data_IF_890123065750
#
_entry.id   IF_890123065750
#
_cell.length_a   1.000
_cell.length_b   1.000
_cell.length_c   1.000
_cell.angle_alpha   90.00
_cell.angle_beta   90.00
_cell.angle_gamma   90.00
#
_symmetry.space_group_name_H-M   'P 1'
#
loop_
_entity.id
_entity.type
_entity.pdbx_description
1 polymer ?
#
# COMPACT_ATOMS: atom_id res chain seq x y z
N UNK A 1 -3.20 15.00 -8.78
CA UNK A 1 -3.03 13.63 -8.78
C UNK A 1 -4.13 12.82 -9.23
N UNK A 2 -3.54 11.61 -9.79
CA UNK A 2 -4.84 10.53 -10.42
C UNK A 2 -5.62 10.40 -9.04
N UNK A 3 -6.82 10.55 -9.23
CA UNK A 3 -7.66 9.72 -8.12
C UNK A 3 -7.20 8.07 -8.08
N UNK A 4 -7.70 7.63 -7.13
CA UNK A 4 -7.93 5.92 -7.43
C UNK A 4 -8.77 5.51 -8.27
N UNK A 5 -8.66 4.56 -8.83
CA UNK A 5 -9.89 4.06 -10.06
C UNK A 5 -11.07 3.03 -9.42
N UNK A 6 -12.40 3.19 -9.91
CA UNK A 6 -13.42 3.53 -9.31
C UNK A 6 -14.31 2.69 -8.55
N UNK A 7 -13.43 0.89 -8.57
CA UNK A 7 -13.44 0.18 -7.65
C UNK A 7 -12.84 0.60 -6.00
N UNK A 8 -11.45 1.43 -6.18
CA UNK A 8 -10.99 1.75 -4.90
C UNK A 8 -11.66 2.64 -4.57
N UNK A 9 -12.15 3.48 -5.42
CA UNK A 9 -13.28 4.57 -4.73
C UNK A 9 -14.22 4.11 -3.86
N UNK A 10 -14.72 3.58 -4.44
CA UNK A 10 -16.51 2.33 -4.34
C UNK A 10 -15.94 1.42 -2.75
N UNK A 11 -14.67 0.82 -2.69
CA UNK A 11 -14.39 -0.09 -1.71
C UNK A 11 -14.03 1.55 -0.65
N UNK A 12 -13.49 2.43 -0.91
CA UNK A 12 -13.12 3.24 0.06
C UNK A 12 -14.69 3.93 0.86
N UNK A 13 -15.24 3.61 0.09
CA UNK A 13 -16.71 4.60 0.33
C UNK A 13 -17.61 3.52 0.99
N UNK A 14 -17.72 2.12 0.79
CA UNK A 14 -17.80 0.95 1.14
C UNK A 14 -17.27 0.92 2.55
N UNK A 15 -15.77 1.05 2.91
CA UNK A 15 -15.42 1.06 4.09
C UNK A 15 -15.53 2.14 4.94
N UNK A 16 -16.20 3.32 4.51
CA UNK A 16 -16.55 4.24 5.39
C UNK A 16 -17.75 4.43 5.61
N UNK A 17 -18.74 4.20 5.09
CA UNK A 17 -19.99 3.75 5.03
C UNK A 17 -20.34 2.60 6.12
N UNK A 18 -19.58 1.41 6.04
CA UNK A 18 -19.63 0.38 7.07
C UNK A 18 -20.09 -0.92 6.70
N UNK A 19 -19.66 -1.98 6.85
CA UNK A 19 -19.91 -3.08 5.76
C UNK A 19 -21.09 -3.75 5.62
N UNK A 20 -22.50 -3.29 6.73
CA UNK A 20 -23.53 -2.81 6.46
C UNK A 20 -24.43 -2.21 4.96
N UNK A 21 -23.95 -1.81 4.38
CA UNK A 21 -24.18 -0.82 3.54
C UNK A 21 -24.44 -1.28 2.31
N UNK A 22 -25.72 -1.93 2.00
CA UNK A 22 -25.88 -2.57 1.09
C UNK A 22 -25.91 -2.28 -0.18
N UNK A 23 -26.06 -0.34 -0.55
CA UNK A 23 -25.80 0.11 -1.73
C UNK A 23 -24.15 0.25 -1.56
N UNK A 24 -23.74 0.70 -1.32
CA UNK A 24 -21.96 0.81 -0.98
C UNK A 24 -21.47 -1.00 -1.93
N UNK A 25 -21.79 -1.93 -0.77
CA UNK A 25 -21.95 -3.25 -1.32
C UNK A 25 -22.20 -3.63 -2.67
N UNK A 26 -23.29 -2.85 -3.09
CA UNK A 26 -23.43 -3.40 -4.65
C UNK A 26 -22.67 -2.28 -5.89
N UNK A 27 -22.69 -1.23 -5.67
CA UNK A 27 -21.84 -0.83 -6.19
C UNK A 27 -20.32 -1.17 -6.61
N UNK A 28 -19.69 -2.03 -5.66
CA UNK A 28 -18.31 -2.10 -5.26
C UNK A 28 -18.20 -3.80 -5.93
N UNK A 29 -19.38 -4.53 -6.18
CA UNK A 29 -20.02 -6.07 -6.74
C UNK A 29 -20.23 -5.83 -8.01
N UNK A 30 -20.87 -5.24 -8.63
CA UNK A 30 -21.19 -4.49 -10.19
C UNK A 30 -19.60 -4.31 -10.57
N UNK A 31 -18.80 -2.65 -9.94
CA UNK A 31 -17.69 -2.70 -10.60
C UNK A 31 -16.06 -4.09 -10.06
N UNK A 32 -16.39 -4.81 -9.40
CA UNK A 32 -15.53 -5.46 -9.48
C UNK A 32 -14.81 -6.17 -10.94
N UNK A 33 -16.24 -7.36 -11.54
CA UNK A 33 -16.43 -7.79 -12.80
C UNK A 33 -15.96 -6.84 -14.26
N UNK A 34 -16.67 -5.92 -13.82
CA UNK A 34 -16.44 -4.40 -14.75
C UNK A 34 -15.02 -3.86 -15.05
N UNK A 35 -14.20 -3.83 -13.81
CA UNK A 35 -12.75 -3.65 -14.00
C UNK A 35 -11.87 -4.94 -14.19
N UNK A 36 -12.32 -6.11 -14.58
CA UNK A 36 -11.66 -7.54 -14.54
C UNK A 36 -10.56 -7.54 -12.90
N UNK A 37 -11.41 -7.34 -11.91
CA UNK A 37 -10.07 -6.98 -10.53
C UNK A 37 -10.40 -8.64 -10.29
N UNK A 38 -9.51 -9.26 -9.59
CA UNK A 38 -9.54 -10.42 -8.94
C UNK A 38 -8.02 -10.62 -7.88
N UNK A 39 -7.65 -8.92 -7.69
CA UNK A 39 -6.75 -9.08 -6.75
C UNK A 39 -6.78 -7.85 -6.00
N UNK A 40 -6.56 -7.45 -4.99
CA UNK A 40 -6.88 -6.52 -4.44
C UNK A 40 -5.36 -6.09 -3.14
N UNK A 41 -4.70 -5.05 -3.71
CA UNK A 41 -3.28 -4.79 -3.05
C UNK A 41 -3.76 -3.61 -2.00
N UNK A 42 -3.99 -4.15 -0.48
CA UNK A 42 -3.96 -2.74 0.59
C UNK A 42 -2.85 -1.98 0.54
N UNK A 43 -2.85 -1.07 1.10
CA UNK A 43 -1.89 -0.20 1.30
C UNK A 43 -1.74 1.02 2.19
N UNK A 44 -1.50 1.60 3.23
CA UNK A 44 -1.86 2.84 4.13
C UNK A 44 -2.51 4.05 3.59
N UNK A 45 -1.81 4.23 2.70
CA UNK A 45 -2.08 5.70 2.40
C UNK A 45 -1.87 5.84 0.36
N UNK A 46 -2.19 6.79 0.17
CA UNK A 46 -1.85 7.70 -0.78
C UNK A 46 -0.18 7.58 -1.63
N UNK A 47 0.60 7.55 -0.69
CA UNK A 47 2.04 7.49 -1.29
C UNK A 47 2.36 6.76 -1.81
N UNK A 48 1.98 5.48 -0.72
CA UNK A 48 2.11 3.85 -0.80
C UNK A 48 1.45 3.89 -2.38
N UNK A 49 0.11 3.82 -2.46
CA UNK A 49 -0.67 3.61 -3.81
C UNK A 49 0.36 4.19 -4.76
N UNK A 50 0.53 5.37 -4.97
CA UNK A 50 1.72 6.22 -5.94
C UNK A 50 2.62 5.23 -6.50
N UNK A 51 3.01 4.91 -5.11
CA UNK A 51 4.60 4.62 -5.15
C UNK A 51 4.33 2.90 -5.76
N UNK A 52 3.09 2.17 -5.72
CA UNK A 52 3.43 0.76 -5.90
C UNK A 52 3.09 0.52 -7.56
N UNK A 53 2.08 1.89 -7.61
CA UNK A 53 1.96 2.23 -9.16
C UNK A 53 2.98 2.65 -10.34
N UNK A 54 3.68 3.22 -9.28
CA UNK A 54 4.63 4.10 -9.82
C UNK A 54 6.14 2.65 -10.23
N UNK A 55 5.79 2.10 -9.37
CA UNK A 55 7.42 0.85 -9.74
C UNK A 55 6.46 -0.59 -10.73
N UNK A 56 5.35 -0.40 -10.78
CA UNK A 56 4.98 -1.34 -11.77
C UNK A 56 5.06 -0.62 -13.13
N UNK A 57 4.69 0.54 -13.69
CA UNK A 57 4.66 1.12 -14.51
C UNK A 57 6.13 1.38 -14.98
N UNK A 58 7.03 1.13 -13.66
CA UNK A 58 8.40 1.31 -14.33
C UNK A 58 9.14 -0.08 -15.28
N UNK A 59 8.42 -1.06 -14.53
CA UNK A 59 7.95 -2.49 -15.50
C UNK A 59 7.95 -2.97 -16.72
N UNK A 60 6.91 -1.84 -16.82
CA UNK A 60 5.96 -2.00 -18.00
C UNK A 60 4.43 -2.59 -18.06
N UNK A 61 4.12 -2.95 -16.64
CA UNK A 61 2.97 -3.35 -16.04
C UNK A 61 1.90 -2.66 -16.04
N UNK A 62 0.98 -2.77 -16.43
CA UNK A 62 -0.68 -2.07 -16.37
C UNK A 62 -1.38 -3.15 -15.07
N UNK A 63 -1.06 -2.76 -13.86
CA UNK A 63 -1.74 -3.34 -13.04
C UNK A 63 -3.20 -3.63 -13.14
N UNK A 64 -4.01 -2.49 -13.42
CA UNK A 64 -5.48 -2.27 -13.72
C UNK A 64 -5.87 -3.85 -14.80
N UNK A 65 -4.83 -3.28 -15.89
CA UNK A 65 -4.98 -4.92 -16.87
C UNK A 65 -5.12 -5.84 -16.49
N UNK A 66 -3.99 -6.13 -15.82
CA UNK A 66 -3.58 -7.34 -15.33
C UNK A 66 -5.20 -7.78 -13.78
N UNK A 67 -5.56 -6.67 -13.44
CA UNK A 67 -6.83 -7.24 -12.38
C UNK A 67 -6.45 -6.73 -11.41
N UNK A 68 -5.64 -5.85 -11.17
CA UNK A 68 -5.07 -5.83 -9.62
C UNK A 68 -5.45 -4.66 -9.26
N UNK A 69 -6.04 -4.12 -8.63
CA UNK A 69 -6.77 -2.88 -7.88
C UNK A 69 -6.32 -2.27 -6.61
N UNK A 70 -5.08 -1.50 -6.47
CA UNK A 70 -4.67 -0.64 -5.18
C UNK A 70 -5.45 -0.04 -4.94
N UNK A 71 -5.69 -0.33 -3.84
CA UNK A 71 -6.57 0.50 -2.52
C UNK A 71 -5.54 1.10 -1.17
N UNK A 72 -5.77 2.29 -1.08
CA UNK A 72 -5.13 3.23 -0.11
C UNK A 72 -6.65 3.29 1.35
N UNK A 73 -5.92 2.43 2.32
CA UNK A 73 -6.83 2.04 3.59
C UNK A 73 -7.17 3.40 4.27
N UNK A 74 -6.36 4.55 4.15
CA UNK A 74 -6.54 5.11 5.56
C UNK A 74 -6.13 5.17 6.66
N UNK A 75 -5.26 4.54 6.65
CA UNK A 75 -4.35 4.16 7.73
C UNK A 75 -4.98 2.75 7.99
N UNK A 76 -3.71 1.95 8.63
CA UNK A 76 -3.63 0.37 8.97
C UNK A 76 -4.63 -0.28 9.52
N UNK A 77 -4.61 0.44 10.84
CA UNK A 77 -5.92 0.35 11.37
C UNK A 77 -7.72 -0.16 11.04
N UNK A 78 -7.71 0.56 9.72
CA UNK A 78 -8.75 0.14 8.72
C UNK A 78 -8.59 -1.57 8.32
N UNK A 79 -7.32 -2.43 8.17
CA UNK A 79 -7.09 -3.09 7.67
C UNK A 79 -8.37 -4.28 7.80
N UNK A 80 -8.56 -4.51 9.14
CA UNK A 80 -9.74 -5.66 9.37
C UNK A 80 -11.11 -4.99 8.48
N UNK A 81 -11.47 -3.84 8.29
CA UNK A 81 -12.32 -3.40 7.69
C UNK A 81 -12.37 -3.66 6.21
N UNK A 82 -11.17 -3.43 5.33
CA UNK A 82 -10.76 -4.02 4.07
C UNK A 82 -10.91 -5.34 3.83
N UNK A 83 -10.38 -6.00 5.13
CA UNK A 83 -10.11 -7.75 4.92
C UNK A 83 -11.81 -7.98 4.92
N UNK A 84 -12.79 -8.41 5.88
CA UNK A 84 -13.72 -8.15 5.45
C UNK A 84 -14.79 -8.11 4.33
N UNK A 85 -14.48 -6.88 3.76
CA UNK A 85 -15.08 -6.81 2.47
C UNK A 85 -14.55 -7.35 1.24
N UNK A 86 -13.54 -7.92 1.58
CA UNK A 86 -12.75 -8.39 0.70
C UNK A 86 -12.63 -9.59 0.68
N UNK A 87 -13.02 -10.80 1.93
CA UNK A 87 -12.99 -11.66 2.14
C UNK A 87 -14.62 -12.62 0.95
N UNK A 88 -14.41 -14.21 1.84
CA UNK A 88 -15.86 -14.45 1.18
C UNK A 88 -16.83 -14.21 1.25
N UNK A 89 -17.26 -13.37 2.04
CA UNK A 89 -18.89 -12.78 2.16
C UNK A 89 -18.78 -11.30 1.53
N UNK A 90 -17.61 -10.85 1.46
CA UNK A 90 -17.65 -9.64 0.04
C UNK A 90 -17.27 -10.01 -1.05
N UNK A 91 -16.45 -9.28 -1.81
CA UNK A 91 -16.17 -9.65 -2.77
C UNK A 91 -15.46 -10.76 -3.66
N UNK A 92 -15.07 -11.65 -2.10
CA UNK A 92 -14.64 -12.70 -2.58
C UNK A 92 -12.89 -12.92 -3.55
N UNK A 93 -11.86 -11.35 -3.28
CA UNK A 93 -10.80 -11.64 -3.94
C UNK A 93 -9.84 -12.26 -3.37
N UNK A 94 -8.18 -11.76 -3.84
CA UNK A 94 -7.13 -12.35 -3.20
C UNK A 94 -6.69 -11.12 -3.00
N UNK A 95 -5.83 -10.80 -1.68
CA UNK A 95 -5.49 -9.86 -0.82
C UNK A 95 -4.30 -10.10 -0.80
N UNK A 96 -3.33 -8.51 -1.29
CA UNK A 96 -1.99 -8.66 -0.65
C UNK A 96 -1.79 -7.17 -0.29
N UNK A 97 -0.74 -6.96 0.49
CA UNK A 97 -0.56 -5.49 1.00
C UNK A 97 1.10 -5.14 1.36
N UNK A 98 1.24 -3.97 1.45
CA UNK A 98 2.36 -3.29 2.21
C UNK A 98 1.79 -3.18 3.77
N UNK A 99 3.20 -2.93 5.17
CA UNK A 99 2.23 -2.22 6.01
C UNK A 99 3.85 -1.73 6.88
N UNK A 100 3.85 -1.38 7.92
CA UNK A 100 4.93 -0.70 8.44
C UNK A 100 5.58 -2.03 9.63
N UNK A 101 6.36 -1.81 9.69
CA UNK A 101 6.98 -3.28 10.87
C UNK A 101 6.26 -2.82 12.24
N UNK A 102 6.56 -1.72 12.56
CA UNK A 102 5.29 -1.03 13.88
C UNK A 102 3.79 -1.69 13.50
N UNK A 103 3.15 -2.15 12.84
CA UNK A 103 1.75 -1.96 12.73
C UNK A 103 1.57 -3.52 12.74
N UNK A 104 2.40 -4.43 12.57
CA UNK A 104 2.53 -5.85 12.48
C UNK A 104 1.04 -6.50 13.38
N UNK A 105 1.17 -5.99 15.12
CA UNK A 105 0.41 -6.77 15.67
C UNK A 105 -1.43 -6.46 15.18
N UNK A 106 -1.38 -5.37 14.52
CA UNK A 106 -2.41 -5.47 13.66
C UNK A 106 -3.40 -6.18 12.26
N UNK A 107 -2.05 -6.03 11.49
CA UNK A 107 -2.27 -7.10 10.89
C UNK A 107 -2.10 -8.67 11.07
N UNK A 108 -1.75 -9.07 11.90
CA UNK A 108 -1.90 -10.50 12.68
C UNK A 108 -2.92 -10.69 13.60
N UNK A 109 -3.64 -9.69 13.89
CA UNK A 109 -4.84 -9.58 14.73
C UNK A 109 -6.03 -9.79 13.74
N UNK A 110 -6.10 -8.81 12.20
CA UNK A 110 -6.78 -8.43 11.81
C UNK A 110 -7.13 -9.99 10.92
N UNK A 111 -5.66 -10.57 10.16
CA UNK A 111 -5.69 -12.16 9.23
C UNK A 111 -6.29 -13.19 10.11
N UNK A 112 -6.06 -13.41 11.56
CA UNK A 112 -6.16 -14.36 12.31
C UNK A 112 -8.31 -14.39 13.13
N UNK A 113 -8.27 -13.02 12.73
CA UNK A 113 -10.04 -12.95 12.92
C UNK A 113 -10.37 -13.56 11.73
N UNK A 114 -9.85 -12.95 10.56
CA UNK A 114 -10.59 -13.41 9.30
C UNK A 114 -10.64 -14.82 8.88
N UNK A 115 -9.56 -15.54 9.49
CA UNK A 115 -9.37 -17.10 9.44
C UNK A 115 -10.27 -17.86 10.00
N UNK A 116 -10.24 -17.40 11.86
CA UNK A 116 -10.83 -18.24 12.49
C UNK A 116 -11.75 -17.85 13.11
N UNK A 117 -12.56 -16.44 12.73
CA UNK A 117 -13.74 -15.45 13.36
C UNK A 117 -13.53 -15.32 14.68
N UNK A 118 -14.49 -15.01 15.43
CA UNK A 118 -13.98 -14.72 16.56
C UNK A 118 -14.15 -15.51 17.99
N UNK A 119 -13.62 -16.93 17.86
CA UNK A 119 -13.22 -17.78 18.37
C UNK A 119 -11.90 -17.80 19.19
N UNK A 120 -12.56 -17.41 20.46
CA UNK A 120 -11.42 -17.62 21.26
C UNK A 120 -11.28 -19.09 21.89
N UNK A 121 -9.84 -19.38 21.92
CA UNK A 121 -9.57 -20.58 22.46
C UNK A 121 -8.37 -21.22 21.41
N UNK A 122 -7.59 -21.80 22.24
CA UNK A 122 -6.26 -22.45 21.07
C UNK A 122 -5.68 -21.12 20.62
N UNK A 123 -3.76 -20.56 21.27
CA UNK A 123 -3.10 -19.88 20.20
C UNK A 123 -1.90 -20.62 19.79
N UNK A 124 -2.94 -20.82 17.97
CA UNK A 124 -2.20 -21.12 17.31
C UNK A 124 -1.00 -20.21 16.95
N UNK A 125 -0.25 -20.57 16.53
CA UNK A 125 1.09 -19.30 15.81
C UNK A 125 -0.18 -18.52 15.17
N UNK A 126 0.59 -17.44 15.44
CA UNK A 126 0.03 -16.51 14.47
C UNK A 126 0.27 -16.60 12.65
N UNK A 127 -0.83 -16.02 12.17
CA UNK A 127 -0.71 -16.13 10.29
C UNK A 127 0.59 -15.45 9.98
N UNK A 128 1.66 -16.09 9.62
CA UNK A 128 3.05 -15.38 8.58
C UNK A 128 2.71 -14.72 7.06
N UNK A 129 2.79 -13.54 7.73
CA UNK A 129 2.04 -12.29 7.25
C UNK A 129 2.74 -12.33 5.50
N UNK A 130 3.75 -13.27 4.88
CA UNK A 130 4.50 -12.89 4.20
C UNK A 130 3.52 -13.71 3.22
N UNK A 131 3.87 -15.11 4.14
CA UNK A 131 2.64 -16.34 2.97
C UNK A 131 1.38 -15.94 3.06
N UNK A 132 0.44 -14.93 3.71
CA UNK A 132 -0.77 -14.17 3.37
C UNK A 132 -0.27 -12.84 2.50
N UNK A 133 0.62 -12.71 1.80
CA UNK A 133 0.91 -11.67 0.72
C UNK A 133 1.41 -10.24 1.43
N UNK A 134 1.28 -10.05 2.86
CA UNK A 134 1.32 -8.88 3.19
C UNK A 134 2.89 -8.98 3.70
N UNK A 135 3.59 -7.75 3.28
CA UNK A 135 5.62 -7.47 3.48
C UNK A 135 5.32 -6.40 4.10
N UNK A 136 5.85 -6.29 4.96
CA UNK A 136 6.66 -5.07 5.90
C UNK A 136 7.64 -4.35 5.52
N UNK A 137 7.40 -3.21 5.38
CA UNK A 137 8.87 -1.79 5.84
C UNK A 137 8.96 -1.78 6.47
N UNK A 138 10.50 -1.87 6.84
CA UNK A 138 11.05 -1.42 8.35
C UNK A 138 10.72 -0.15 9.07
N UNK A 139 10.41 0.79 8.53
CA UNK A 139 10.16 1.86 9.48
C UNK A 139 8.65 2.25 8.71
N UNK A 140 8.91 2.65 7.44
CA UNK A 140 8.02 3.45 6.72
C UNK A 140 8.13 2.83 5.02
N UNK A 141 7.25 3.43 4.40
CA UNK A 141 7.91 3.25 2.23
C UNK A 141 8.71 4.13 2.22
N UNK A 142 8.74 5.31 2.80
CA UNK A 142 9.70 6.57 2.08
C UNK A 142 10.64 6.02 2.74
N UNK A 143 11.00 5.85 3.78
CA UNK A 143 12.34 5.29 4.49
C UNK A 143 13.14 4.18 3.66
N UNK A 144 12.42 3.54 3.03
CA UNK A 144 12.67 2.23 1.75
C UNK A 144 13.09 3.16 0.31
N UNK A 145 12.47 4.15 -0.01
CA UNK A 145 12.49 4.69 -1.24
C UNK A 145 13.87 5.39 -1.09
N UNK A 146 14.14 6.46 0.32
CA UNK A 146 14.94 7.01 0.43
C UNK A 146 16.27 6.05 0.13
N UNK A 147 16.55 5.03 1.24
CA UNK A 147 17.51 3.97 0.92
C UNK A 147 18.04 3.65 -0.28
N UNK A 148 16.66 3.21 -1.33
CA UNK A 148 17.19 2.23 -2.44
C UNK A 148 17.67 3.70 -3.81
N UNK A 149 17.02 5.06 -3.39
CA UNK A 149 17.46 6.08 -4.42
C UNK A 149 18.81 6.70 -3.63
N UNK A 150 19.33 6.88 -2.37
CA UNK A 150 20.31 7.43 -2.49
C UNK A 150 20.07 8.84 -1.94
N UNK A 151 20.50 9.58 -1.47
CA UNK A 151 20.26 10.54 -0.40
C UNK A 151 20.67 11.83 -1.54
N UNK A 152 21.26 11.59 -2.32
CA UNK A 152 21.37 12.67 -3.78
C UNK A 152 20.30 12.26 -4.72
N UNK A 153 19.89 11.37 -5.00
CA UNK A 153 19.17 10.77 -6.07
C UNK A 153 17.57 12.09 -5.26
N UNK A 154 17.34 11.73 -3.66
CA UNK A 154 16.18 12.23 -3.72
C UNK A 154 16.20 13.81 -3.85
N UNK A 155 17.52 13.94 -2.88
CA UNK A 155 17.84 15.75 -3.30
C UNK A 155 17.24 16.17 -5.02
N UNK A 156 18.30 15.66 -6.28
CA UNK A 156 17.86 15.24 -7.22
C UNK A 156 16.38 15.59 -7.31
N UNK A 157 15.70 14.78 -6.88
CA UNK A 157 14.13 15.21 -7.58
C UNK A 157 13.69 16.09 -6.81
N UNK A 158 14.05 16.33 -5.54
CA UNK A 158 13.43 17.71 -4.42
C UNK A 158 13.91 18.88 -6.06
N UNK A 159 15.29 19.17 -6.59
CA UNK A 159 15.24 20.37 -7.40
C UNK A 159 14.61 20.22 -8.42
N UNK A 160 14.39 19.31 -9.41
CA UNK A 160 13.24 19.03 -10.37
C UNK A 160 12.10 19.06 -9.91
N UNK A 161 11.10 19.24 -8.88
CA UNK A 161 10.00 19.94 -8.39
C UNK A 161 10.20 21.34 -7.96
N UNK A 162 10.96 21.89 -7.77
CA UNK A 162 11.12 23.24 -7.65
C UNK A 162 11.24 23.40 -6.16
N UNK A 163 11.93 22.37 -5.47
CA UNK A 163 11.83 22.85 -3.33
C UNK A 163 12.79 22.84 -2.80
N UNK A 164 13.99 23.16 -3.68
CA UNK A 164 15.17 22.65 -2.86
C UNK A 164 15.76 24.16 -1.75
N UNK A 165 14.94 25.49 -2.48
CA UNK A 165 14.50 25.97 -1.05
C UNK A 165 14.10 25.99 0.18
N UNK A 166 12.71 24.71 0.10
CA UNK A 166 12.14 24.36 1.10
C UNK A 166 13.04 23.04 2.17
N UNK A 167 13.64 22.85 1.63
CA UNK A 167 14.59 21.74 1.60
C UNK A 167 15.64 22.27 2.85
N UNK A 168 16.38 23.73 1.99
CA UNK A 168 17.33 24.33 2.74
C UNK A 168 16.49 25.21 4.24
N UNK A 169 15.43 25.62 3.99
CA UNK A 169 14.38 26.26 5.10
C UNK A 169 14.28 25.40 6.30
N UNK A 170 13.95 24.28 5.69
CA UNK A 170 13.62 22.68 6.45
C UNK A 170 15.33 22.37 7.75
N UNK A 171 16.30 22.14 6.89
CA UNK A 171 17.86 21.99 7.30
C UNK A 171 18.53 23.14 8.41
N UNK A 172 18.15 24.13 8.17
CA UNK A 172 18.31 25.11 9.19
C UNK A 172 17.57 25.24 10.58
N UNK A 173 16.37 24.47 10.19
CA UNK A 173 15.43 24.77 11.42
C UNK A 173 16.63 24.16 13.07
N UNK A 174 16.32 24.65 14.15
CA UNK A 174 17.00 24.01 14.74
C UNK A 174 17.07 21.97 15.56
N UNK A 175 15.45 22.10 14.63
CA UNK A 175 14.81 20.77 15.70
C UNK A 175 15.69 19.50 14.52
N UNK A 176 16.41 20.34 13.08
CA UNK A 176 16.47 19.18 12.47
C UNK A 176 17.72 19.00 12.14
N UNK A 177 18.64 20.15 12.51
CA UNK A 177 20.21 20.55 12.14
C UNK A 177 21.28 19.05 12.65
N UNK A 178 20.70 18.39 14.02
CA UNK A 178 21.98 17.17 14.24
C UNK A 178 20.84 15.90 13.39
N UNK A 179 19.88 15.73 12.65
CA UNK A 179 19.52 14.57 12.00
C UNK A 179 20.74 14.84 11.01
N UNK A 180 20.57 13.07 10.76
CA UNK A 180 21.27 12.52 9.74
C UNK A 180 20.35 13.17 8.10
N UNK A 181 21.19 13.57 6.80
CA UNK A 181 20.72 13.41 6.11
C UNK A 181 19.40 13.01 5.41
N UNK A 182 19.06 11.21 6.13
CA UNK A 182 17.82 10.87 5.39
C UNK A 182 16.83 10.68 6.19
N UNK A 183 16.96 11.01 7.63
CA UNK A 183 16.32 11.83 8.47
C UNK A 183 16.19 13.39 7.90
N UNK A 184 16.40 14.17 7.44
CA UNK A 184 16.36 15.37 7.21
C UNK A 184 15.26 15.42 5.95
N UNK A 185 15.63 14.28 4.56
CA UNK A 185 14.70 14.22 3.56
C UNK A 185 13.74 13.97 3.69
N UNK A 186 13.11 12.48 4.54
CA UNK A 186 12.48 11.56 5.15
C UNK A 186 11.07 12.90 5.79
N UNK A 187 11.93 13.82 6.87
CA UNK A 187 11.16 14.66 7.12
C UNK A 187 10.39 15.49 6.30
N UNK A 188 11.13 16.03 5.62
CA UNK A 188 10.84 16.94 4.35
C UNK A 188 9.78 16.54 3.21
N UNK A 189 10.13 15.26 3.05
CA UNK A 189 8.48 14.39 2.58
C UNK A 189 7.68 14.50 3.08
N UNK A 190 7.34 14.32 3.84
CA UNK A 190 6.54 14.03 5.32
C UNK A 190 5.81 14.73 6.07
N UNK A 191 6.41 16.47 5.66
CA UNK A 191 5.98 17.66 5.65
C UNK A 191 3.87 17.88 5.51
N UNK A 192 3.38 17.21 4.12
CA UNK A 192 2.37 17.56 4.01
C UNK A 192 1.98 15.98 2.92
N UNK A 193 0.31 15.50 2.93
CA UNK A 193 -0.02 14.44 2.42
C UNK A 193 0.08 14.52 1.18
N UNK A 194 -0.08 15.89 0.29
CA UNK A 194 -0.30 15.90 -1.06
C UNK A 194 1.15 15.93 -1.29
N UNK A 195 2.36 16.29 -0.79
CA UNK A 195 3.54 16.38 -0.66
C UNK A 195 4.28 15.12 -1.05
N UNK A 196 3.68 14.46 0.47
CA UNK A 196 4.53 12.89 0.40
C UNK A 196 3.93 11.94 -0.72
N UNK A 197 3.29 12.05 -1.78
CA UNK A 197 2.15 11.32 -3.14
C UNK A 197 2.89 11.23 -3.71
N UNK A 198 3.20 12.91 -4.30
CA UNK A 198 4.17 13.22 -5.29
C UNK A 198 5.48 12.69 -5.61
N UNK A 199 5.99 13.12 -4.28
CA UNK A 199 7.37 12.45 -3.75
C UNK A 199 7.67 10.80 -4.03
N UNK A 200 6.64 10.28 -3.60
CA UNK A 200 6.78 8.56 -3.32
C UNK A 200 7.04 7.95 -4.84
N UNK A 201 5.96 8.84 -5.79
CA UNK A 201 5.56 8.29 -7.23
C UNK A 201 7.15 9.01 -7.67
N UNK A 202 7.52 10.17 -7.60
CA UNK A 202 8.93 10.80 -8.31
C UNK A 202 10.51 9.69 -7.83
N UNK A 203 10.41 9.47 -6.53
CA UNK A 203 11.19 8.48 -5.83
C UNK A 203 11.03 7.23 -7.02
N UNK A 204 10.06 6.37 -6.49
CA UNK A 204 9.74 5.13 -7.04
C UNK A 204 9.83 4.53 -9.05
N UNK A 205 9.79 6.21 -9.75
CA UNK A 205 10.12 6.16 -11.03
C UNK A 205 11.81 6.29 -11.29
N UNK A 206 12.71 6.44 -10.28
CA UNK A 206 13.98 6.59 -10.37
C UNK A 206 14.53 4.94 -9.94
N UNK A 207 13.89 4.87 -9.36
CA UNK A 207 14.41 2.97 -8.25
C UNK A 207 14.94 2.20 -9.74
N UNK A 208 16.36 1.74 -9.64
CA UNK A 208 16.85 0.90 -10.33
C UNK A 208 16.22 -0.45 -10.08
N UNK A 209 15.78 -1.07 -11.48
CA UNK A 209 15.13 -2.28 -10.53
C UNK A 209 15.85 -3.55 -10.11
N UNK A 210 17.23 -3.34 -9.98
CA UNK A 210 17.84 -4.23 -9.52
C UNK A 210 18.56 -3.40 -8.01
N UNK A 211 17.85 -2.75 -7.24
CA UNK A 211 18.08 -1.82 -6.01
C UNK A 211 16.38 -1.90 -5.45
N UNK A 212 15.08 -2.08 -6.05
CA UNK A 212 14.06 -2.30 -5.49
C UNK A 212 14.01 -2.53 -4.38
N UNK A 213 13.35 -1.89 -3.32
CA UNK A 213 12.92 -2.33 -1.84
C UNK A 213 12.46 -3.76 -1.99
N UNK A 214 13.13 -4.50 -1.16
CA UNK A 214 12.58 -5.93 -0.83
C UNK A 214 11.03 -6.34 -0.66
N UNK A 215 10.25 -5.48 -0.07
CA UNK A 215 8.81 -5.23 0.16
C UNK A 215 8.08 -4.94 -0.91
N UNK A 216 8.23 -4.07 -1.84
CA UNK A 216 7.55 -3.92 -3.08
C UNK A 216 7.57 -5.31 -4.08
N UNK A 217 9.31 -5.58 -4.11
CA UNK A 217 9.49 -6.38 -5.05
C UNK A 217 8.83 -7.78 -4.69
N UNK A 218 8.22 -8.10 -3.43
CA UNK A 218 7.72 -9.04 -3.17
C UNK A 218 6.43 -8.78 -3.46
N UNK A 219 5.87 -8.14 -3.31
CA UNK A 219 4.07 -7.42 -3.52
C UNK A 219 3.86 -7.74 -5.19
N UNK A 220 5.14 -6.72 -5.66
CA UNK A 220 5.09 -6.99 -7.34
C UNK A 220 4.70 -8.39 -7.83
N UNK A 221 6.01 -9.31 -7.16
CA UNK A 221 5.77 -10.94 -7.45
C UNK A 221 4.24 -11.38 -6.91
N UNK A 222 3.92 -11.13 -5.89
CA UNK A 222 2.60 -11.91 -5.32
C UNK A 222 1.38 -11.64 -5.98
N UNK A 223 1.57 -10.26 -6.96
CA UNK A 223 0.10 -10.09 -7.45
C UNK A 223 0.27 -10.48 -8.90
N UNK A 224 1.38 -11.78 -9.36
CA UNK A 224 1.52 -12.19 -10.58
C UNK A 224 0.84 -13.65 -11.12
N UNK A 225 0.62 -13.93 -9.38
CA UNK A 225 0.14 -15.27 -9.45
C UNK A 225 -0.91 -15.51 -9.44
N UNK A 226 -1.56 -15.88 -11.17
CA UNK A 226 -2.74 -16.24 -12.01
C UNK A 226 -4.01 -17.27 -11.09
N UNK A 227 -4.78 -16.74 -10.62
CA UNK A 227 -6.13 -17.51 -10.41
C UNK A 227 -6.13 -18.05 -9.59
N UNK A 228 -7.21 -18.04 -8.24
CA UNK A 228 -7.88 -19.42 -6.87
C UNK A 228 -7.69 -20.67 -7.91
N UNK A 229 -7.47 -21.44 -7.19
CA UNK A 229 -7.96 -23.04 -7.47
C UNK A 229 -9.40 -22.95 -7.25
N UNK A 230 -10.01 -23.70 -8.61
CA UNK A 230 -11.19 -24.09 -9.22
C UNK A 230 -11.86 -24.64 -7.77
N UNK A 231 -12.89 -24.21 -7.02
CA UNK A 231 -13.57 -25.27 -6.15
C UNK A 231 -14.17 -25.99 -6.65
N UNK A 232 -13.83 -26.87 -6.64
CA UNK A 232 -14.83 -28.53 -7.24
C UNK A 232 -16.00 -28.19 -6.35
N UNK A 233 -17.42 -28.49 -7.42
CA UNK A 233 -18.60 -28.68 -6.74
C UNK A 233 -18.95 -29.71 -5.26
N UNK A 234 -18.91 -29.69 -4.51
CA UNK A 234 -19.36 -30.34 -3.63
C UNK A 234 -20.71 -31.18 -3.76
#
# INVERSE_FOLDING_TARGET
MPEPGPLASALRTWAARGIGDAGAAAAARQLRPATGTHTVVLVEGLSDHEAVRAVAAARGRDLAAEGVCVVPMGGATNVRRYLALLGPRGLDVRVAGLYDAAEEPVFRQALATREHGHRRGVAAPGPDLARSGFFACVADLEEELIRAVGTAGVEAVVQELGESRGLATLRHQPAHRGRSPEQQLHRFLGTTAGRKARYARALAQRLDPTSTPAPLERLLAATRLSAPPARSPG
#
